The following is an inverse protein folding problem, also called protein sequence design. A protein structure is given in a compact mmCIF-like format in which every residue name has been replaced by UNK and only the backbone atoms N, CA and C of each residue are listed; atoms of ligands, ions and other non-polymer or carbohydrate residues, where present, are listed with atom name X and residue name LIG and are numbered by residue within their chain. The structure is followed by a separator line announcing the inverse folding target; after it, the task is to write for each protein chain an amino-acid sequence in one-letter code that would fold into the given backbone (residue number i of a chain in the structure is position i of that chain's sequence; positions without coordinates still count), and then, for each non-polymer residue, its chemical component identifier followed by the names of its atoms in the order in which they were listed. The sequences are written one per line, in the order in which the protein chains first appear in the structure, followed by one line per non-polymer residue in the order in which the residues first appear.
data_IF_724860123871
#
_entry.id   IF_724860123871
#
_cell.length_a   1.000
_cell.length_b   1.000
_cell.length_c   1.000
_cell.angle_alpha   90.00
_cell.angle_beta   90.00
_cell.angle_gamma   90.00
#
_symmetry.space_group_name_H-M   'P 1'
#
loop_
_entity.id
_entity.type
_entity.pdbx_description
1 polymer ?
#
# COMPACT_ATOMS: atom_id res chain seq x y z
N UNK A 1 5.72 -7.21 9.97
CA UNK A 1 4.91 -7.31 11.05
C UNK A 1 5.69 -7.65 12.43
N UNK A 2 4.69 -7.24 13.74
CA UNK A 2 5.46 -7.78 14.96
C UNK A 2 4.14 -8.39 16.19
N UNK A 3 4.72 -9.12 16.92
CA UNK A 3 3.60 -9.73 17.49
C UNK A 3 4.01 -9.97 19.11
N UNK A 4 3.30 -9.65 20.20
CA UNK A 4 3.22 -9.15 21.77
C UNK A 4 2.26 -9.60 22.58
N UNK A 5 2.76 -10.51 23.54
CA UNK A 5 3.86 -10.41 23.74
C UNK A 5 4.71 -12.13 23.28
N UNK A 6 5.60 -11.84 23.32
CA UNK A 6 6.19 -13.12 22.75
C UNK A 6 6.80 -14.38 23.35
N UNK A 7 6.22 -14.87 24.68
CA UNK A 7 6.07 -15.40 25.53
C UNK A 7 4.61 -15.40 26.39
N UNK A 8 4.00 -16.63 26.81
CA UNK A 8 2.61 -16.57 27.27
C UNK A 8 3.33 -17.66 28.46
N UNK A 9 2.90 -17.10 29.93
CA UNK A 9 3.23 -18.35 30.77
C UNK A 9 2.23 -18.76 31.49
N UNK A 10 2.13 -20.34 31.69
CA UNK A 10 0.42 -20.66 32.28
C UNK A 10 0.85 -21.46 33.16
N UNK A 11 0.54 -21.44 34.49
CA UNK A 11 0.86 -21.95 35.99
C UNK A 11 -0.90 -22.57 36.24
N UNK A 12 -0.29 -23.18 37.49
CA UNK A 12 -1.32 -24.26 38.30
C UNK A 12 -3.01 -22.96 38.40
N UNK A 13 -2.59 -22.24 38.43
CA UNK A 13 -3.73 -21.29 38.86
C UNK A 13 -4.69 -20.89 37.55
N UNK A 14 -3.90 -20.61 36.34
CA UNK A 14 -4.62 -20.27 35.28
C UNK A 14 -3.87 -20.79 34.08
N UNK A 15 -4.44 -21.65 33.83
CA UNK A 15 -4.01 -23.22 33.20
C UNK A 15 -5.54 -23.00 31.66
N UNK A 16 -6.53 -22.62 32.05
CA UNK A 16 -7.34 -22.55 31.46
C UNK A 16 -8.03 -21.02 30.96
N UNK A 17 -7.22 -20.23 31.89
CA UNK A 17 -7.72 -18.24 31.39
C UNK A 17 -6.60 -18.46 29.93
N UNK A 18 -7.77 -17.82 29.14
CA UNK A 18 -7.24 -18.07 27.88
C UNK A 18 -5.87 -16.23 27.99
N UNK A 19 -4.96 -16.22 27.04
CA UNK A 19 -4.23 -15.44 27.44
C UNK A 19 -4.41 -14.80 25.85
N UNK A 20 -4.42 -13.39 25.66
CA UNK A 20 -4.27 -12.57 24.07
C UNK A 20 -2.63 -12.85 23.89
N UNK A 21 -2.32 -12.34 22.52
CA UNK A 21 -1.42 -11.83 21.53
C UNK A 21 -1.99 -11.08 20.64
N UNK A 22 -1.31 -9.63 20.42
CA UNK A 22 -1.46 -9.13 19.63
C UNK A 22 -0.32 -9.04 18.60
N UNK A 23 -0.90 -8.97 17.29
CA UNK A 23 -0.33 -9.35 16.17
C UNK A 23 -0.57 -8.06 15.36
N UNK A 24 0.80 -7.10 15.04
CA UNK A 24 0.43 -6.02 14.28
C UNK A 24 0.84 -5.69 12.17
N UNK A 25 0.35 -6.06 11.63
CA UNK A 25 0.73 -5.48 10.23
C UNK A 25 1.73 -4.26 10.13
N UNK A 26 2.93 -4.23 9.46
CA UNK A 26 3.23 -3.10 9.07
C UNK A 26 2.51 -2.27 8.18
N UNK A 27 2.77 -1.06 7.71
CA UNK A 27 2.07 -0.33 6.84
C UNK A 27 2.76 -0.48 5.63
N UNK A 28 3.25 -0.80 4.49
CA UNK A 28 4.00 -0.42 3.33
C UNK A 28 3.12 0.14 2.19
N UNK A 29 3.94 0.77 0.95
CA UNK A 29 3.28 1.56 0.11
C UNK A 29 3.77 0.74 -1.55
N UNK A 30 3.51 -0.91 -1.20
CA UNK A 30 3.90 -1.16 -2.61
C UNK A 30 2.82 -1.57 -2.92
N UNK A 31 2.41 -1.74 -3.86
CA UNK A 31 0.85 -2.39 -4.70
C UNK A 31 1.41 -4.11 -4.81
N UNK A 32 2.00 -4.70 -4.10
CA UNK A 32 2.13 -6.03 -3.31
C UNK A 32 0.76 -6.49 -3.46
N UNK A 33 1.11 -8.65 -3.57
CA UNK A 33 0.22 -9.10 -3.46
C UNK A 33 0.07 -9.17 -1.73
N UNK A 34 -1.27 -9.81 -1.18
CA UNK A 34 -1.40 -10.00 0.23
C UNK A 34 -0.15 -10.72 1.03
N UNK A 35 0.02 -10.43 1.58
CA UNK A 35 1.44 -11.84 2.47
C UNK A 35 0.66 -11.93 3.94
N UNK A 36 1.73 -13.38 3.99
CA UNK A 36 1.36 -14.37 4.54
C UNK A 36 2.59 -14.57 5.69
N UNK A 37 2.54 -14.60 6.84
CA UNK A 37 3.05 -14.60 7.98
C UNK A 37 2.74 -16.06 8.48
N UNK A 38 3.74 -16.72 10.08
CA UNK A 38 3.38 -17.97 10.23
C UNK A 38 4.12 -17.95 11.87
N UNK A 39 3.19 -17.86 12.46
CA UNK A 39 3.32 -17.64 13.38
C UNK A 39 3.54 -19.52 14.70
N UNK A 40 4.53 -19.55 15.15
CA UNK A 40 4.93 -21.10 15.55
C UNK A 40 4.64 -20.66 17.27
N UNK A 41 3.74 -21.69 17.42
CA UNK A 41 3.62 -21.84 19.50
C UNK A 41 4.18 -23.29 19.78
N UNK A 42 5.30 -23.33 20.48
CA UNK A 42 5.88 -24.34 20.80
C UNK A 42 5.69 -24.68 22.40
N UNK A 43 5.02 -24.93 23.39
CA UNK A 43 4.99 -26.07 24.40
C UNK A 43 6.24 -26.24 25.44
N UNK A 44 6.82 -25.91 26.65
CA UNK A 44 7.85 -26.46 27.15
C UNK A 44 7.55 -26.28 28.84
N UNK A 45 8.31 -27.10 29.35
CA UNK A 45 7.89 -26.82 31.00
C UNK A 45 7.39 -27.71 31.62
N UNK A 46 6.82 -28.81 31.53
CA UNK A 46 6.00 -29.35 32.04
C UNK A 46 5.15 -30.18 31.61
N UNK A 47 4.74 -29.88 30.13
CA UNK A 47 3.85 -30.69 28.99
C UNK A 47 4.64 -30.73 27.87
N UNK A 48 4.00 -32.18 27.19
CA UNK A 48 4.61 -32.25 25.50
C UNK A 48 3.15 -32.06 24.77
N UNK A 49 3.60 -30.98 24.27
CA UNK A 49 2.59 -30.54 23.44
C UNK A 49 2.89 -30.60 21.94
N UNK A 50 2.18 -30.92 20.81
CA UNK A 50 3.08 -31.05 19.67
C UNK A 50 3.11 -28.91 19.14
N UNK A 51 4.13 -28.71 18.17
CA UNK A 51 4.02 -27.18 17.90
C UNK A 51 2.75 -26.45 16.79
N UNK A 52 2.16 -25.54 17.81
CA UNK A 52 1.02 -25.28 16.53
C UNK A 52 1.12 -23.94 15.78
N UNK A 53 1.00 -24.08 14.24
CA UNK A 53 1.11 -23.02 13.62
C UNK A 53 -0.23 -22.11 13.93
N UNK A 54 0.09 -21.01 13.65
CA UNK A 54 -0.90 -19.96 12.91
C UNK A 54 -0.72 -19.43 12.09
N UNK A 55 -0.73 -19.37 10.58
CA UNK A 55 -1.54 -18.42 9.71
C UNK A 55 -1.90 -17.16 9.59
N UNK A 56 -1.41 -16.11 9.44
CA UNK A 56 -1.34 -14.73 9.67
C UNK A 56 -1.79 -14.87 7.59
N UNK A 57 -2.86 -14.06 7.47
CA UNK A 57 -3.12 -13.16 5.88
C UNK A 57 -2.69 -11.71 6.33
N UNK A 58 -1.96 -11.14 5.66
CA UNK A 58 -2.02 -9.17 5.26
C UNK A 58 -2.81 -8.76 4.45
N UNK A 59 -3.98 -8.61 4.35
CA UNK A 59 -4.31 -8.20 3.66
C UNK A 59 -3.80 -6.87 2.63
N UNK A 60 -3.51 -6.91 1.69
CA UNK A 60 -2.93 -5.85 0.77
C UNK A 60 -3.98 -4.57 0.72
N UNK A 61 -3.77 -3.62 0.96
CA UNK A 61 -5.09 -2.02 0.65
C UNK A 61 -4.63 -1.45 -0.18
N UNK A 62 -3.28 -1.45 -0.77
CA UNK A 62 -2.89 -1.08 -1.82
C UNK A 62 -3.73 -1.36 -3.47
N UNK A 63 -3.75 -0.16 -4.00
CA UNK A 63 -4.54 -0.56 -5.23
C UNK A 63 -3.67 0.05 -6.85
N UNK A 64 -3.34 -1.06 -7.61
CA UNK A 64 -2.95 -0.67 -8.82
C UNK A 64 -3.14 0.60 -9.69
N UNK A 65 -2.60 1.75 -9.66
CA UNK A 65 -3.12 2.95 -9.77
C UNK A 65 -2.86 2.97 -11.53
N UNK A 66 -3.62 3.76 -12.34
CA UNK A 66 -3.53 3.93 -13.86
C UNK A 66 -3.46 5.55 -14.08
N UNK A 67 -3.06 6.05 -14.90
CA UNK A 67 -3.34 7.57 -15.72
C UNK A 67 -4.33 7.44 -16.34
N UNK A 68 -4.49 8.66 -15.75
CA UNK A 68 -6.12 8.97 -16.32
C UNK A 68 -6.46 10.22 -16.82
N UNK A 69 -6.75 10.27 -18.22
CA UNK A 69 -6.92 11.87 -18.86
C UNK A 69 -8.35 11.97 -18.53
N UNK A 70 -7.95 13.30 -18.29
CA UNK A 70 -9.60 14.18 -17.50
C UNK A 70 -10.72 14.34 -19.09
N UNK A 71 -10.05 14.25 -20.64
CA UNK A 71 -10.38 14.94 -21.88
C UNK A 71 -10.33 13.78 -22.80
N UNK A 72 -10.92 13.79 -23.97
CA UNK A 72 -11.06 13.09 -25.32
C UNK A 72 -9.33 13.03 -25.60
N UNK A 73 -9.78 11.23 -25.68
CA UNK A 73 -7.96 10.54 -25.91
C UNK A 73 -7.36 11.24 -27.20
N UNK A 74 -7.89 12.43 -27.61
CA UNK A 74 -6.88 13.16 -28.88
C UNK A 74 -7.61 14.85 -28.31
N UNK A 75 -6.45 15.38 -28.45
CA UNK A 75 -6.74 16.90 -28.32
C UNK A 75 -6.14 17.72 -29.64
N UNK A 76 -7.14 18.49 -30.25
CA UNK A 76 -6.70 19.25 -30.99
C UNK A 76 -6.91 20.56 -31.09
N UNK A 77 -5.01 21.15 -31.63
CA UNK A 77 -4.44 21.96 -31.82
C UNK A 77 -4.25 22.75 -32.94
N UNK A 78 -4.85 23.85 -33.37
CA UNK A 78 -4.43 24.65 -34.76
C UNK A 78 -3.26 25.35 -34.66
N UNK A 79 -2.70 25.67 -35.84
CA UNK A 79 -1.10 25.56 -35.97
C UNK A 79 -1.01 27.22 -34.79
N UNK A 80 -0.26 27.66 -34.09
CA UNK A 80 -0.18 28.85 -33.57
C UNK A 80 -0.89 29.10 -32.22
N UNK A 81 -1.33 27.81 -31.87
CA UNK A 81 -2.70 28.07 -30.71
C UNK A 81 -1.76 27.26 -29.82
N UNK A 82 -2.53 27.28 -28.46
CA UNK A 82 -2.56 26.42 -26.99
C UNK A 82 -3.34 25.51 -27.10
N UNK A 83 -3.28 24.36 -26.72
CA UNK A 83 -4.00 23.14 -26.21
C UNK A 83 -3.80 22.95 -24.72
N UNK A 84 -4.89 22.93 -24.11
CA UNK A 84 -4.91 21.90 -22.87
C UNK A 84 -5.29 20.90 -21.95
N UNK A 85 -4.97 19.73 -21.34
CA UNK A 85 -5.54 18.38 -21.10
C UNK A 85 -5.14 17.98 -19.87
N UNK A 86 -5.54 17.69 -19.11
CA UNK A 86 -5.46 17.36 -17.65
C UNK A 86 -5.12 15.93 -17.62
N UNK A 87 -4.19 15.35 -16.48
CA UNK A 87 -3.86 14.15 -16.10
C UNK A 87 -4.25 14.09 -14.64
N UNK A 88 -4.88 12.98 -14.22
CA UNK A 88 -4.58 12.51 -12.51
C UNK A 88 -4.45 11.19 -12.54
N UNK A 89 -4.49 10.52 -11.16
CA UNK A 89 -3.97 9.10 -10.76
C UNK A 89 -5.28 8.74 -10.46
N UNK A 90 -5.70 7.83 -10.73
CA UNK A 90 -6.53 6.67 -10.80
C UNK A 90 -7.15 6.47 -8.89
N UNK A 91 -5.81 6.65 -8.56
CA UNK A 91 -6.10 6.10 -7.14
C UNK A 91 -4.84 7.26 -6.55
N UNK A 92 -4.87 7.45 -5.16
CA UNK A 92 -3.90 8.16 -4.19
C UNK A 92 -2.43 7.33 -4.25
N UNK A 93 -1.28 7.87 -4.61
CA UNK A 93 -0.16 7.26 -4.36
C UNK A 93 0.30 7.79 -2.73
N UNK A 94 0.94 6.67 -2.50
CA UNK A 94 1.41 6.98 -1.13
C UNK A 94 3.00 7.22 -1.09
N UNK A 95 3.62 7.19 -1.62
CA UNK A 95 4.97 8.16 -2.34
C UNK A 95 4.57 9.16 -3.22
N UNK A 96 6.09 9.83 -4.01
CA UNK A 96 6.16 10.60 -4.74
C UNK A 96 6.46 9.77 -6.13
N UNK A 97 4.99 10.30 -6.83
CA UNK A 97 4.91 9.58 -8.12
C UNK A 97 5.04 11.16 -9.67
N UNK A 98 6.76 10.30 -10.40
CA UNK A 98 6.89 11.73 -11.32
C UNK A 98 6.52 11.02 -12.56
N UNK A 99 5.50 11.96 -13.52
CA UNK A 99 5.12 11.56 -14.77
C UNK A 99 6.12 12.61 -15.71
N UNK A 100 6.54 11.55 -16.68
CA UNK A 100 7.12 12.43 -17.61
C UNK A 100 6.64 12.76 -19.16
N UNK A 101 6.35 13.48 -19.28
CA UNK A 101 5.95 14.11 -20.68
C UNK A 101 7.11 14.03 -21.84
N UNK A 102 6.87 13.49 -23.23
CA UNK A 102 7.83 13.59 -24.38
C UNK A 102 7.00 13.53 -25.31
N UNK A 103 7.44 15.09 -26.46
CA UNK A 103 6.94 14.65 -27.81
C UNK A 103 7.96 13.93 -28.83
N UNK A 104 7.46 13.62 -29.47
CA UNK A 104 8.26 13.05 -30.90
C UNK A 104 8.27 13.77 -31.95
N UNK A 105 7.28 15.08 -32.05
CA UNK A 105 7.58 16.50 -32.83
C UNK A 105 8.21 17.25 -32.19
N UNK A 106 9.42 17.79 -32.90
CA UNK A 106 10.01 19.33 -32.44
C UNK A 106 9.21 20.43 -32.84
N UNK A 107 7.97 20.27 -33.09
CA UNK A 107 7.26 21.48 -33.57
C UNK A 107 6.02 22.08 -32.28
N UNK A 108 6.12 20.55 -31.46
CA UNK A 108 5.30 21.09 -30.55
C UNK A 108 6.21 20.86 -28.97
N UNK A 109 5.66 22.07 -28.10
CA UNK A 109 6.06 22.34 -26.66
C UNK A 109 5.16 22.10 -25.92
N UNK A 110 6.13 21.41 -24.93
CA UNK A 110 5.09 21.23 -23.48
C UNK A 110 5.60 22.06 -22.86
N UNK A 111 4.72 22.45 -21.84
CA UNK A 111 4.65 23.13 -20.89
C UNK A 111 4.14 22.69 -19.46
N UNK A 112 4.37 21.87 -18.67
CA UNK A 112 3.95 21.14 -17.52
C UNK A 112 3.95 22.36 -16.32
N UNK A 113 2.68 22.52 -16.54
CA UNK A 113 2.55 24.03 -15.16
C UNK A 113 2.37 22.66 -13.89
N UNK A 114 3.03 22.72 -12.94
CA UNK A 114 2.52 22.24 -11.26
C UNK A 114 1.66 23.46 -10.68
N UNK A 115 0.44 23.20 -11.41
CA UNK A 115 -0.68 23.95 -10.38
C UNK A 115 -0.92 23.30 -9.18
N UNK A 116 -0.08 23.18 -8.02
CA UNK A 116 -0.59 22.72 -6.48
C UNK A 116 -1.97 23.79 -6.13
N UNK A 117 -2.89 23.20 -5.74
CA UNK A 117 -4.36 23.88 -5.29
C UNK A 117 -3.60 24.02 -3.77
N UNK A 118 -4.42 24.97 -3.19
CA UNK A 118 -3.87 25.99 -1.98
C UNK A 118 -5.07 24.56 -1.19
N UNK A 119 -4.23 24.05 -0.25
CA UNK A 119 -5.06 23.72 1.17
C UNK A 119 -6.34 24.60 1.87
N UNK A 120 -7.20 24.54 1.49
CA UNK A 120 -8.08 24.72 2.26
C UNK A 120 -8.51 24.06 3.65
N UNK A 121 -8.13 24.96 4.85
CA UNK A 121 -8.05 24.86 6.15
C UNK A 121 -9.75 24.76 6.60
#
# INVERSE_FOLDING_TARGET
MTVAPTSLTFTTSNWDDLQGVVVTAAHDNDDAEDDTAKITLSASGGIVAEDVEKEISVNDDDTAGTIVLSDAATLMVDEGDTGEFNVKLSVQPDAQVTVTLTSDDDDVTLDPTMTRPPRSH
#
